data_IF_840927728007
#
_entry.id   IF_840927728007
#
_cell.length_a   1.000
_cell.length_b   1.000
_cell.length_c   1.000
_cell.angle_alpha   90.00
_cell.angle_beta   90.00
_cell.angle_gamma   90.00
#
_symmetry.space_group_name_H-M   'P 1'
#
loop_
_entity.id
_entity.type
_entity.pdbx_description
1 polymer ?
#
# COMPACT_ATOMS: atom_id res chain seq x y z
N UNK A 1 16.70 8.93 -6.59
CA UNK A 1 16.88 8.99 -5.31
C UNK A 1 17.92 7.57 -4.83
N UNK A 2 19.41 7.72 -4.93
CA UNK A 2 20.21 6.60 -4.01
C UNK A 2 19.70 6.47 -2.63
N UNK A 3 20.15 5.35 -2.07
CA UNK A 3 20.17 4.67 -0.59
C UNK A 3 20.70 5.53 0.59
N UNK A 4 22.12 6.57 0.29
CA UNK A 4 22.88 7.21 0.75
C UNK A 4 22.12 8.75 1.06
N UNK A 5 22.02 9.41 0.16
CA UNK A 5 21.48 10.51 -0.04
C UNK A 5 19.84 10.47 0.82
N UNK A 6 19.00 9.29 0.86
CA UNK A 6 17.91 9.25 1.48
C UNK A 6 17.79 8.89 2.26
N UNK A 7 18.61 8.29 3.41
CA UNK A 7 19.16 8.13 4.78
C UNK A 7 19.45 9.30 5.52
N UNK A 8 20.68 10.19 4.44
CA UNK A 8 20.87 12.06 5.07
C UNK A 8 19.58 12.57 5.09
N UNK A 9 18.55 12.58 4.28
CA UNK A 9 17.41 13.36 4.50
C UNK A 9 16.48 12.50 5.49
N UNK A 10 16.42 11.23 6.24
CA UNK A 10 15.77 11.15 7.19
C UNK A 10 16.52 11.58 8.50
N UNK A 11 17.63 11.39 8.32
CA UNK A 11 18.23 12.28 9.34
C UNK A 11 18.21 13.23 9.37
N UNK A 12 18.27 14.13 8.93
CA UNK A 12 17.96 15.44 8.77
C UNK A 12 16.34 15.66 9.13
N UNK A 13 15.67 15.00 8.56
CA UNK A 13 14.06 15.08 8.70
C UNK A 13 14.25 14.59 10.39
N UNK A 14 14.95 13.80 10.59
CA UNK A 14 13.95 13.53 12.51
C UNK A 14 15.03 14.53 12.88
N UNK A 15 16.05 14.99 12.57
CA UNK A 15 16.51 16.55 13.74
C UNK A 15 15.62 17.86 13.12
N UNK A 16 14.04 17.27 12.68
CA UNK A 16 13.16 18.64 12.54
C UNK A 16 13.35 19.01 10.85
N UNK A 17 14.64 18.47 10.35
CA UNK A 17 14.18 19.59 8.49
C UNK A 17 12.89 18.80 7.98
N UNK A 18 11.96 19.97 8.02
CA UNK A 18 10.16 19.40 7.26
C UNK A 18 10.80 19.33 5.41
N UNK A 19 11.53 20.03 5.36
CA UNK A 19 11.83 20.27 3.69
C UNK A 19 12.23 18.77 3.37
N UNK A 20 13.37 18.42 4.39
CA UNK A 20 14.02 16.63 3.86
C UNK A 20 13.11 15.61 3.92
N UNK A 21 11.78 16.03 5.33
CA UNK A 21 11.00 15.56 5.17
C UNK A 21 9.61 15.12 3.97
N UNK A 22 9.67 16.53 3.52
CA UNK A 22 8.89 16.52 2.07
C UNK A 22 9.45 15.58 0.68
N UNK A 23 10.42 15.84 1.00
CA UNK A 23 11.59 15.03 -0.03
C UNK A 23 11.07 14.07 -0.31
N UNK A 24 11.53 12.92 1.20
CA UNK A 24 11.24 11.78 1.05
C UNK A 24 9.76 11.30 1.38
N UNK A 25 9.36 11.84 1.76
CA UNK A 25 7.49 11.76 1.19
C UNK A 25 7.16 11.54 -0.30
N UNK A 26 7.74 12.73 -0.73
CA UNK A 26 7.12 12.86 -2.52
C UNK A 26 7.60 11.76 -3.23
N UNK A 27 9.19 11.20 -2.83
CA UNK A 27 9.81 10.14 -3.54
C UNK A 27 8.81 8.65 -3.23
N UNK A 28 8.10 8.19 -2.34
CA UNK A 28 7.67 7.15 -1.73
C UNK A 28 5.98 7.47 -1.81
N UNK A 29 5.38 8.35 -2.00
CA UNK A 29 3.81 9.08 -2.35
C UNK A 29 2.94 8.00 -3.38
N UNK A 30 3.77 7.79 -4.36
CA UNK A 30 2.56 6.83 -5.53
C UNK A 30 2.63 5.60 -5.19
N UNK A 31 3.62 5.41 -4.81
CA UNK A 31 3.65 3.72 -3.72
C UNK A 31 2.76 3.36 -2.54
N UNK A 32 2.92 4.71 -2.29
CA UNK A 32 1.64 4.38 -0.96
C UNK A 32 0.43 4.40 -1.17
N UNK A 33 0.55 5.65 -2.11
CA UNK A 33 -1.11 5.57 -2.78
C UNK A 33 -1.81 4.66 -3.28
N UNK A 34 -1.11 3.43 -4.41
CA UNK A 34 -1.46 2.52 -4.96
C UNK A 34 -1.70 1.29 -4.07
N UNK A 35 -0.54 0.99 -3.04
CA UNK A 35 -0.71 -0.06 -2.08
C UNK A 35 -2.01 0.08 -1.41
N UNK A 36 -2.70 1.48 -0.40
CA UNK A 36 -4.12 1.77 -0.24
C UNK A 36 -4.69 1.94 -1.03
N UNK A 37 -4.86 2.34 -2.34
CA UNK A 37 -6.18 1.81 -3.19
C UNK A 37 -6.03 0.52 -3.27
N UNK A 38 -5.02 0.10 -3.70
CA UNK A 38 -5.14 -1.53 -4.04
C UNK A 38 -5.82 -2.47 -2.73
N UNK A 39 -5.64 -1.80 -1.65
CA UNK A 39 -6.19 -2.86 -0.65
C UNK A 39 -7.40 -2.26 -0.13
N UNK A 40 -8.17 -0.77 -0.21
CA UNK A 40 -9.21 -0.74 0.19
C UNK A 40 -10.21 0.16 -0.74
N UNK A 41 -9.94 -0.38 -2.00
CA UNK A 41 -10.69 -0.35 -3.54
C UNK A 41 -11.10 1.14 -3.84
N UNK A 42 -11.00 2.16 -2.78
CA UNK A 42 -11.81 3.43 -2.77
C UNK A 42 -10.47 4.14 -2.47
N UNK A 43 -10.72 5.46 -3.92
CA UNK A 43 -9.70 6.73 -4.05
C UNK A 43 -9.73 7.41 -3.00
N UNK A 44 -10.78 8.15 -2.50
CA UNK A 44 -11.06 9.17 -1.13
C UNK A 44 -10.19 7.92 -0.01
N UNK A 45 -11.23 7.17 0.33
CA UNK A 45 -10.31 6.01 1.12
C UNK A 45 -8.69 6.09 1.54
N UNK A 46 -8.05 5.50 0.12
CA UNK A 46 -6.90 5.64 -0.09
C UNK A 46 -6.10 6.71 -0.10
N UNK A 47 -6.17 7.90 -0.19
CA UNK A 47 -6.21 9.46 -0.15
C UNK A 47 -5.93 9.67 1.64
N UNK A 48 -6.62 9.13 2.23
CA UNK A 48 -6.94 9.92 3.48
C UNK A 48 -6.05 8.98 4.50
N UNK A 49 -6.07 7.26 4.06
CA UNK A 49 -5.27 7.22 4.64
C UNK A 49 -3.76 6.95 4.67
N UNK A 50 -3.53 7.53 2.88
CA UNK A 50 -2.04 8.28 2.98
C UNK A 50 -1.61 9.18 3.26
N UNK A 51 -2.64 10.17 3.79
CA UNK A 51 -2.42 11.62 4.64
C UNK A 51 -2.53 11.09 5.92
N UNK A 52 -3.05 10.09 6.78
CA UNK A 52 -3.03 9.48 8.30
C UNK A 52 -1.77 9.03 7.92
N UNK A 53 -0.98 8.49 7.65
CA UNK A 53 -0.25 7.66 7.37
C UNK A 53 1.33 9.12 6.89
N UNK A 54 1.28 9.90 6.53
CA UNK A 54 2.29 11.14 6.23
C UNK A 54 2.26 11.76 7.67
N UNK A 55 0.75 12.29 8.16
CA UNK A 55 0.75 12.88 9.34
C UNK A 55 1.96 12.33 10.69
N UNK A 56 1.03 10.91 10.85
CA UNK A 56 1.92 9.98 12.06
C UNK A 56 3.13 10.03 11.88
N UNK A 57 3.71 9.69 10.47
CA UNK A 57 4.85 9.69 9.96
C UNK A 57 6.07 11.15 10.45
N UNK A 58 4.95 12.10 9.92
CA UNK A 58 6.10 13.48 10.50
C UNK A 58 6.19 13.66 11.61
N UNK A 59 4.64 13.27 12.57
CA UNK A 59 4.97 13.25 13.98
C UNK A 59 6.18 12.32 14.81
N UNK A 60 5.94 11.50 14.07
CA UNK A 60 7.17 10.11 14.81
C UNK A 60 8.56 10.38 14.66
N UNK A 61 8.75 10.91 13.26
CA UNK A 61 10.64 10.56 12.28
C UNK A 61 11.23 10.75 13.58
N UNK A 62 11.14 11.62 14.71
CA UNK A 62 12.24 12.00 15.46
C UNK A 62 12.37 10.35 16.45
N UNK A 63 11.88 9.53 16.15
CA UNK A 63 12.37 8.68 16.85
C UNK A 63 12.58 7.35 16.12
N UNK A 64 12.82 7.54 14.93
CA UNK A 64 13.41 6.29 13.64
C UNK A 64 14.93 6.48 13.99
N UNK A 65 14.90 5.27 14.67
CA UNK A 65 16.46 5.14 14.93
C UNK A 65 17.87 4.49 14.31
N UNK A 66 16.90 4.17 12.59
CA UNK A 66 17.89 3.40 11.67
C UNK A 66 17.10 4.29 10.21
N UNK A 67 17.78 5.37 10.03
CA UNK A 67 17.42 6.44 8.98
C UNK A 67 17.60 5.83 7.78
N UNK A 68 18.32 4.87 7.43
CA UNK A 68 17.73 3.76 5.73
C UNK A 68 16.54 2.97 6.24
N UNK A 69 16.30 2.74 7.30
CA UNK A 69 14.70 1.54 7.28
C UNK A 69 13.39 3.08 7.11
N UNK A 70 13.44 4.18 6.79
CA UNK A 70 12.39 5.41 6.65
C UNK A 70 11.16 4.62 5.57
N UNK A 71 11.88 4.17 4.90
CA UNK A 71 10.34 3.54 3.56
C UNK A 71 9.64 2.43 4.45
N UNK A 72 10.28 1.41 4.76
CA UNK A 72 10.01 0.42 5.33
C UNK A 72 8.87 0.54 6.69
N UNK A 73 9.43 1.88 7.53
CA UNK A 73 8.86 2.15 8.32
C UNK A 73 7.72 2.78 7.96
N UNK A 74 7.58 3.97 7.17
CA UNK A 74 6.51 4.44 6.68
C UNK A 74 5.57 3.89 6.19
N UNK A 75 5.95 2.55 5.17
CA UNK A 75 4.77 1.29 4.78
C UNK A 75 4.29 0.84 5.92
N UNK A 76 4.95 0.90 7.33
CA UNK A 76 4.62 -0.08 8.34
C UNK A 76 3.46 0.61 8.42
N UNK A 77 3.31 2.45 9.22
CA UNK A 77 2.67 3.25 9.56
C UNK A 77 1.10 3.21 8.80
N UNK A 78 0.91 3.02 7.16
CA UNK A 78 0.59 2.88 6.11
C UNK A 78 -0.28 1.61 6.31
N UNK A 79 -0.02 0.36 6.39
CA UNK A 79 -0.01 -1.01 6.23
C UNK A 79 -1.16 -1.28 7.80
N UNK A 80 -0.80 -0.57 8.73
CA UNK A 80 -1.30 -0.67 10.17
C UNK A 80 -3.06 0.23 10.03
N UNK A 81 -3.10 1.60 9.32
CA UNK A 81 -4.02 2.43 8.83
C UNK A 81 -5.25 1.53 8.26
N UNK A 82 -4.75 1.27 7.02
CA UNK A 82 -5.20 0.54 5.86
C UNK A 82 -5.65 -0.98 6.55
N UNK A 83 -5.32 -1.72 7.66
CA UNK A 83 -5.89 -2.67 8.11
C UNK A 83 -6.67 -2.76 9.23
N UNK A 84 -6.38 -1.31 9.89
CA UNK A 84 -7.69 -0.71 10.63
C UNK A 84 -9.10 -0.23 9.96
N UNK A 85 -8.96 0.68 8.53
CA UNK A 85 -9.92 0.90 7.88
C UNK A 85 -10.77 -0.34 7.22
N UNK A 86 -9.96 -1.51 6.89
CA UNK A 86 -10.36 -2.70 6.50
C UNK A 86 -10.92 -3.19 7.67
N UNK A 87 -10.94 -3.48 8.67
CA UNK A 87 -11.52 -4.20 10.33
C UNK A 87 -12.96 -2.93 10.35
N UNK A 88 -13.12 -1.78 9.97
CA UNK A 88 -13.86 -1.03 10.35
C UNK A 88 -15.41 -1.19 9.35
N UNK A 89 -14.83 -1.23 8.17
CA UNK A 89 -15.63 -1.86 6.97
C UNK A 89 -16.07 -3.23 7.38
N UNK A 90 -15.30 -4.08 7.92
CA UNK A 90 -16.19 -5.11 7.96
C UNK A 90 -17.13 -5.66 9.10
N UNK A 91 -16.72 -4.41 10.44
CA UNK A 91 -17.66 -4.20 10.91
C UNK A 91 -19.49 -3.80 10.69
N UNK A 92 -18.95 -2.83 10.06
CA UNK A 92 -19.93 -1.62 9.39
C UNK A 92 -20.99 -2.31 8.30
N UNK A 93 -20.79 -3.21 7.61
CA UNK A 93 -21.08 -4.45 6.86
C UNK A 93 -22.05 -5.37 7.22
N UNK A 94 -21.27 -5.97 8.53
CA UNK A 94 -22.20 -6.32 9.44
C UNK A 94 -23.65 -6.27 10.14
N UNK A 95 -23.45 -4.41 10.18
CA UNK A 95 -24.92 -3.94 10.76
C UNK A 95 -25.87 -3.22 9.65
N UNK A 96 -24.58 -3.05 8.44
CA UNK A 96 -25.74 -2.60 6.78
C UNK A 96 -25.80 -3.61 5.90
N UNK A 97 -27.35 -4.08 6.02
CA UNK A 97 -27.77 -5.34 5.14
C UNK A 97 -27.27 -4.45 3.70
N UNK A 98 -27.71 -2.72 3.33
CA UNK A 98 -27.35 -2.74 1.79
C UNK A 98 -26.09 -1.43 1.49
N UNK A 99 -25.20 -1.93 1.46
CA UNK A 99 -24.04 -1.14 1.23
C UNK A 99 -23.86 -1.79 0.01
N UNK A 100 -24.04 -1.14 -1.35
CA UNK A 100 -23.99 -1.06 -2.72
C UNK A 100 -22.22 -0.96 -2.64
N UNK A 101 -21.16 -2.09 -3.78
CA UNK A 101 -19.75 -1.76 -3.64
C UNK A 101 -19.61 -0.98 -4.89
N UNK A 102 -20.64 -0.03 -5.90
CA UNK A 102 -20.40 0.48 -6.92
C UNK A 102 -20.11 1.82 -6.69
N UNK A 103 -20.47 2.25 -5.24
CA UNK A 103 -20.20 3.88 -5.01
C UNK A 103 -18.41 4.02 -5.67
N UNK A 104 -18.72 5.14 -6.37
CA UNK A 104 -17.77 5.57 -6.74
C UNK A 104 -16.11 5.30 -7.48
N UNK A 105 -16.03 5.13 -8.52
CA UNK A 105 -14.81 4.99 -8.88
C UNK A 105 -14.77 6.48 -10.16
N UNK A 106 -14.52 7.67 -9.91
CA UNK A 106 -14.21 8.83 -10.37
C UNK A 106 -13.35 8.31 -11.97
N UNK A 107 -13.35 9.34 -13.39
CA UNK A 107 -12.66 8.83 -14.53
C UNK A 107 -11.33 8.54 -14.56
N UNK A 108 -11.04 7.10 -14.18
CA UNK A 108 -9.64 6.61 -14.60
C UNK A 108 -9.90 6.14 -15.85
N UNK A 109 -8.67 6.09 -16.75
CA UNK A 109 -8.00 5.60 -18.01
C UNK A 109 -9.11 4.54 -17.65
N UNK A 110 -8.93 3.40 -18.89
CA UNK A 110 -9.90 2.12 -18.66
C UNK A 110 -9.10 1.10 -18.12
N UNK A 111 -7.59 1.09 -17.96
CA UNK A 111 -7.06 0.22 -17.53
C UNK A 111 -7.20 -0.25 -16.11
N UNK A 112 -7.68 0.92 -14.67
CA UNK A 112 -7.38 1.01 -13.75
C UNK A 112 -8.91 0.18 -13.22
N UNK A 113 -9.60 0.62 -13.60
CA UNK A 113 -10.80 0.23 -13.21
C UNK A 113 -10.82 -1.60 -13.39
N UNK A 114 -10.39 -1.96 -14.19
CA UNK A 114 -10.09 -3.83 -14.85
C UNK A 114 -8.92 -4.06 -13.87
N UNK A 115 -7.99 -3.37 -13.63
CA UNK A 115 -7.20 -3.53 -12.29
C UNK A 115 -7.38 -4.17 -10.99
N UNK A 116 -8.26 -2.94 -10.80
CA UNK A 116 -8.73 -3.12 -9.47
C UNK A 116 -10.17 -4.20 -9.19
N UNK A 117 -10.68 -4.35 -9.79
CA UNK A 117 -11.39 -4.98 -10.19
C UNK A 117 -11.06 -6.85 -9.93
N UNK A 118 -9.37 -6.66 -10.65
CA UNK A 118 -8.77 -7.62 -11.06
C UNK A 118 -8.17 -8.18 -9.61
N UNK A 119 -7.95 -7.14 -9.27
CA UNK A 119 -7.22 -7.24 -7.89
C UNK A 119 -8.51 -8.23 -6.63
N UNK A 120 -9.33 -7.93 -6.78
CA UNK A 120 -10.80 -8.34 -6.00
C UNK A 120 -11.05 -9.74 -5.73
N UNK A 121 -10.19 -10.36 -7.25
CA UNK A 121 -10.55 -12.01 -7.06
C UNK A 121 -9.06 -12.43 -6.16
N UNK A 122 -8.30 -11.18 -5.64
CA UNK A 122 -7.44 -11.98 -4.96
C UNK A 122 -8.08 -11.85 -3.39
N UNK A 123 -7.16 -13.20 -2.80
CA UNK A 123 -6.96 -13.10 -0.93
C UNK A 123 -6.40 -11.92 -0.72
N UNK A 124 -7.17 -11.19 0.39
CA UNK A 124 -6.38 -10.11 1.38
C UNK A 124 -4.89 -10.13 1.25
N UNK A 125 -4.60 -11.44 1.66
CA UNK A 125 -2.63 -11.89 1.72
C UNK A 125 -2.18 -11.84 -0.19
N UNK A 126 -2.94 -12.58 -0.45
CA UNK A 126 -2.24 -12.73 -2.16
C UNK A 126 -1.87 -10.69 -2.57
N UNK A 127 -2.82 -10.07 -2.93
CA UNK A 127 -3.11 -9.11 -2.98
C UNK A 127 -2.16 -7.87 -2.09
N UNK A 128 -2.00 -7.76 -1.32
CA UNK A 128 -1.10 -7.18 0.05
C UNK A 128 0.13 -7.59 -0.28
N UNK A 129 0.84 -8.91 -0.56
CA UNK A 129 1.90 -9.23 -1.53
C UNK A 129 2.36 -8.81 -2.89
N UNK A 130 1.12 -9.35 -3.38
CA UNK A 130 1.34 -8.71 -5.12
C UNK A 130 1.87 -7.35 -4.89
N UNK A 131 0.57 -6.33 -4.21
CA UNK A 131 1.16 -5.04 -4.36
C UNK A 131 2.48 -4.35 -3.50
N UNK A 132 2.82 -4.73 -2.71
CA UNK A 132 4.11 -4.86 -2.49
C UNK A 132 5.18 -5.45 -3.34
N UNK A 133 5.16 -6.35 -3.63
CA UNK A 133 6.52 -6.78 -4.80
C UNK A 133 6.05 -5.96 -5.99
N UNK A 134 5.01 -5.91 -7.03
CA UNK A 134 5.06 -4.87 -8.00
C UNK A 134 4.61 -3.42 -8.23
N UNK A 135 3.87 -2.92 -7.19
CA UNK A 135 4.07 -1.75 -7.21
C UNK A 135 4.80 -0.69 -6.01
N UNK A 136 5.70 -1.23 -5.23
CA UNK A 136 6.16 -0.76 -4.41
C UNK A 136 7.51 -1.19 -4.47
N UNK A 137 7.46 -2.60 -5.09
CA UNK A 137 9.08 -3.33 -5.48
C UNK A 137 10.14 -3.68 -4.19
N UNK A 138 9.08 -4.31 -3.10
CA UNK A 138 9.79 -5.01 -2.25
C UNK A 138 10.34 -6.23 -2.86
N UNK A 139 11.40 -7.09 -2.14
CA UNK A 139 11.46 -7.83 -2.54
C UNK A 139 10.84 -8.63 -1.47
N UNK A 140 11.13 -10.64 -1.52
CA UNK A 140 10.14 -11.26 -1.06
C UNK A 140 10.44 -11.02 0.46
N UNK A 141 11.77 -10.76 0.52
CA UNK A 141 12.56 -11.33 2.38
C UNK A 141 12.29 -9.74 2.60
N UNK A 142 12.19 -8.65 2.12
CA UNK A 142 11.56 -7.59 2.18
C UNK A 142 10.16 -7.59 3.38
N UNK A 143 9.47 -8.00 2.37
CA UNK A 143 7.80 -8.37 2.06
C UNK A 143 8.14 -9.10 3.20
N UNK A 144 8.27 -10.06 4.02
CA UNK A 144 8.43 -11.04 4.27
C UNK A 144 9.01 -10.06 6.36
N UNK A 145 9.79 -9.04 6.74
CA UNK A 145 9.97 -8.20 7.41
C UNK A 145 9.36 -7.51 7.69
N UNK A 146 8.59 -6.99 6.99
CA UNK A 146 7.01 -6.11 6.40
C UNK A 146 5.84 -6.65 7.44
N UNK A 147 5.74 -7.72 6.97
CA UNK A 147 4.58 -8.56 7.32
C UNK A 147 4.07 -9.47 8.40
N UNK A 148 5.56 -9.95 8.94
CA UNK A 148 5.90 -11.24 9.60
C UNK A 148 5.71 -12.62 8.88
N UNK A 149 5.43 -12.57 7.67
CA UNK A 149 5.20 -13.85 6.71
C UNK A 149 6.61 -14.67 6.63
N UNK A 150 6.94 -16.16 6.43
CA UNK A 150 8.26 -16.68 5.99
C UNK A 150 8.24 -15.92 4.68
N UNK A 151 9.34 -16.11 3.99
CA UNK A 151 9.48 -15.12 2.86
C UNK A 151 9.20 -16.11 1.64
N UNK A 152 9.06 -17.63 2.12
CA UNK A 152 8.63 -18.05 1.00
C UNK A 152 7.15 -18.27 1.09
N UNK A 153 6.40 -17.93 1.94
CA UNK A 153 4.98 -17.47 1.88
C UNK A 153 4.59 -16.60 1.09
N UNK A 154 5.44 -15.77 1.43
CA UNK A 154 5.22 -14.12 0.58
C UNK A 154 5.65 -14.90 -0.98
N UNK A 155 6.49 -15.47 -1.45
CA UNK A 155 6.53 -16.03 -2.52
C UNK A 155 5.15 -17.07 -3.05
N UNK A 156 4.74 -17.38 -2.36
CA UNK A 156 3.61 -18.50 -2.76
C UNK A 156 2.40 -17.50 -2.79
N UNK A 157 1.94 -16.13 -2.47
CA UNK A 157 1.18 -15.68 -2.28
C UNK A 157 1.61 -14.81 -3.80
N UNK A 158 2.55 -13.80 -3.91
CA UNK A 158 2.73 -13.33 -5.08
C UNK A 158 2.88 -14.46 -6.83
N UNK A 159 3.03 -15.81 -6.36
CA UNK A 159 2.38 -16.63 -7.52
C UNK A 159 1.43 -16.84 -7.87
N UNK A 160 0.96 -16.81 -6.41
CA UNK A 160 -0.77 -17.26 -7.02
C UNK A 160 -1.59 -16.16 -7.59
N UNK A 161 -1.38 -14.96 -6.73
CA UNK A 161 -1.98 -14.07 -7.07
C UNK A 161 -1.48 -13.21 -8.43
N UNK A 162 -0.31 -13.38 -9.32
CA UNK A 162 0.00 -13.14 -10.43
C UNK A 162 -0.66 -13.97 -10.89
N UNK A 163 -0.84 -15.34 -11.02
CA UNK A 163 -1.82 -16.12 -11.83
C UNK A 163 -2.85 -15.99 -11.43
N UNK A 164 -3.88 -15.81 -10.53
CA UNK A 164 -5.34 -15.49 -10.86
C UNK A 164 -5.59 -13.72 -11.45
N UNK A 165 -4.55 -12.80 -11.17
CA UNK A 165 -4.48 -11.70 -11.67
C UNK A 165 -4.35 -11.76 -13.31
N UNK A 166 -3.71 -12.14 -13.72
CA UNK A 166 -3.57 -12.37 -15.50
C UNK A 166 -4.65 -13.21 -15.88
N UNK A 167 -5.35 -14.06 -15.33
CA UNK A 167 -6.42 -15.01 -15.80
C UNK A 167 -7.87 -14.00 -15.84
N UNK A 168 -7.95 -13.04 -14.71
CA UNK A 168 -9.03 -11.73 -14.81
C UNK A 168 -8.98 -10.66 -15.71
N UNK A 169 -7.62 -10.59 -16.12
CA UNK A 169 -7.63 -9.70 -17.35
C UNK A 169 -7.53 -10.30 -18.54
N UNK A 170 -6.88 -11.40 -18.87
CA UNK A 170 -7.45 -11.79 -19.61
C UNK A 170 -8.77 -12.19 -20.37
N UNK A 171 -9.29 -12.69 -19.19
CA UNK A 171 -11.32 -12.81 -19.46
C UNK A 171 -11.76 -11.61 -19.54
N UNK A 172 -11.46 -10.27 -19.54
CA UNK A 172 -11.71 -9.01 -19.92
C UNK A 172 -11.44 -8.57 -21.23
N UNK A 173 -10.09 -8.90 -21.71
CA UNK A 173 -10.01 -8.47 -23.16
C UNK A 173 -10.69 -9.51 -24.28
N UNK A 174 -11.31 -10.17 -24.13
CA UNK A 174 -12.27 -11.00 -24.89
C UNK A 174 -14.17 -10.69 -24.72
N UNK A 175 -14.19 -9.45 -24.07
CA UNK A 175 -15.93 -9.09 -24.13
C UNK A 175 -15.86 -7.81 -24.57
#
# INVERSE_FOLDING_TARGET
MDKKTRAKLAAAAADGDTSAFAKLYEQVYRQLYYYALSNLQSPDDAADAVQDAALQAFAGIASLREPSAFDSWLFRILMNIVKQKQKNYAITREHSLDADPSAVIGESPFGRVEMLSALNELSPEERQCLTLYGAAGYSSKEIAELTGMKASTVRSHVSRGRAKLRKALKTKEVR
#
